data_IF_982337012485
#
_entry.id   IF_982337012485
#
_cell.length_a   1.000
_cell.length_b   1.000
_cell.length_c   1.000
_cell.angle_alpha   90.00
_cell.angle_beta   90.00
_cell.angle_gamma   90.00
#
_symmetry.space_group_name_H-M   'P 1'
#
loop_
_entity.id
_entity.type
_entity.pdbx_description
1 polymer ?
#
# COMPACT_ATOMS: atom_id res chain seq x y z
N UNK A 1 -20.05 10.00 19.75
CA UNK A 1 -19.69 8.96 20.08
C UNK A 1 -20.48 7.07 19.53
N UNK A 2 -21.53 7.15 19.03
CA UNK A 2 -22.27 6.23 18.95
C UNK A 2 -21.49 5.90 17.23
N UNK A 3 -21.09 7.05 16.48
CA UNK A 3 -20.42 6.50 15.02
C UNK A 3 -19.17 5.92 15.68
N UNK A 4 -18.03 6.45 16.47
CA UNK A 4 -16.92 5.75 16.84
C UNK A 4 -17.58 4.25 17.66
N UNK A 5 -18.47 4.08 18.02
CA UNK A 5 -18.92 2.52 18.43
C UNK A 5 -19.42 1.63 17.13
N UNK A 6 -20.02 2.16 16.34
CA UNK A 6 -20.71 1.53 15.12
C UNK A 6 -19.20 0.87 14.76
N UNK A 7 -18.48 1.91 14.04
CA UNK A 7 -16.80 1.99 13.46
C UNK A 7 -15.96 0.70 14.32
N UNK A 8 -15.82 0.73 15.64
CA UNK A 8 -15.07 0.15 16.04
C UNK A 8 -15.61 -1.15 16.01
N UNK A 9 -17.12 -1.71 15.99
CA UNK A 9 -17.62 -2.92 16.12
C UNK A 9 -17.78 -3.40 14.79
N UNK A 10 -18.01 -2.21 13.95
CA UNK A 10 -17.35 -3.47 12.43
C UNK A 10 -16.28 -3.59 12.09
N UNK A 11 -14.98 -2.82 12.86
CA UNK A 11 -13.55 -2.98 12.27
C UNK A 11 -13.25 -4.41 13.66
N UNK A 12 -14.24 -4.43 14.78
CA UNK A 12 -13.75 -6.13 15.45
C UNK A 12 -14.08 -7.12 14.41
N UNK A 13 -15.29 -6.93 13.75
CA UNK A 13 -15.94 -7.89 12.82
C UNK A 13 -15.10 -8.08 11.49
N UNK A 14 -14.92 -7.08 11.11
CA UNK A 14 -13.88 -7.40 9.83
C UNK A 14 -12.40 -7.78 9.97
N UNK A 15 -11.96 -7.66 11.07
CA UNK A 15 -10.72 -7.62 11.69
C UNK A 15 -11.08 -9.55 11.97
N UNK A 16 -11.79 -10.04 13.17
CA UNK A 16 -12.33 -11.51 12.96
C UNK A 16 -12.30 -12.28 11.16
N UNK A 17 -13.45 -11.77 10.66
CA UNK A 17 -13.61 -12.31 8.92
C UNK A 17 -12.30 -12.50 8.01
N UNK A 18 -11.32 -11.63 8.55
CA UNK A 18 -9.61 -11.10 7.74
C UNK A 18 -8.79 -12.39 8.40
N UNK A 19 -9.13 -12.91 9.69
CA UNK A 19 -8.18 -14.11 10.29
C UNK A 19 -9.11 -15.07 10.03
N UNK A 20 -10.35 -15.31 9.80
CA UNK A 20 -10.86 -16.48 9.61
C UNK A 20 -10.42 -16.79 8.00
N UNK A 21 -10.69 -15.87 7.24
CA UNK A 21 -10.00 -16.09 5.93
C UNK A 21 -8.85 -16.05 5.42
N UNK A 22 -7.40 -16.11 6.27
CA UNK A 22 -6.05 -16.46 6.58
C UNK A 22 -5.95 -17.90 6.51
N UNK A 23 -6.90 -18.76 6.96
CA UNK A 23 -7.26 -19.74 7.22
C UNK A 23 -8.07 -21.04 6.79
N UNK A 24 -8.99 -20.04 6.27
CA UNK A 24 -10.57 -21.15 4.82
C UNK A 24 -9.98 -20.76 3.64
N UNK A 25 -9.56 -19.09 3.25
CA UNK A 25 -9.82 -18.90 2.14
C UNK A 25 -8.66 -19.32 0.80
N UNK A 26 -8.89 -19.78 0.01
CA UNK A 26 -7.41 -20.48 -0.85
C UNK A 26 -7.60 -19.94 -2.05
N UNK A 27 -8.36 -19.01 -2.01
CA UNK A 27 -8.66 -17.93 -3.37
C UNK A 27 -7.22 -16.61 -2.78
N UNK A 28 -6.34 -16.51 -3.11
CA UNK A 28 -5.65 -15.57 -2.48
C UNK A 28 -6.11 -13.79 -2.91
N UNK A 29 -7.10 -13.92 -3.91
CA UNK A 29 -7.38 -12.34 -4.29
C UNK A 29 -8.68 -12.17 -3.10
N UNK A 30 -9.26 -13.28 -2.68
CA UNK A 30 -10.37 -13.10 -1.52
C UNK A 30 -10.22 -12.83 -0.57
N UNK A 31 -8.90 -13.60 -0.23
CA UNK A 31 -8.06 -13.38 1.38
C UNK A 31 -7.69 -11.90 1.06
N UNK A 32 -6.72 -11.29 -0.02
CA UNK A 32 -6.25 -10.38 0.61
C UNK A 32 -7.37 -8.88 0.48
N UNK A 33 -8.46 -9.06 -0.10
CA UNK A 33 -9.34 -8.19 -0.50
C UNK A 33 -10.11 -8.05 1.26
N UNK A 34 -10.24 -8.81 1.96
CA UNK A 34 -10.95 -8.92 3.19
C UNK A 34 -9.67 -8.59 4.38
N UNK A 35 -8.56 -8.94 4.15
CA UNK A 35 -7.87 -8.00 4.75
C UNK A 35 -7.17 -6.79 4.28
N UNK A 36 -7.09 -6.45 3.27
CA UNK A 36 -7.63 -5.08 2.73
C UNK A 36 -8.58 -4.11 3.40
N UNK A 37 -9.49 -4.70 3.59
CA UNK A 37 -10.45 -3.88 4.54
C UNK A 37 -10.59 -3.91 5.35
N UNK A 38 -9.64 -4.51 6.51
CA UNK A 38 -9.31 -4.09 7.51
C UNK A 38 -8.21 -2.71 7.58
N UNK A 39 -6.96 -3.09 6.90
CA UNK A 39 -6.13 -2.07 6.73
C UNK A 39 -6.47 -0.88 5.97
N UNK A 40 -7.51 -0.71 5.43
CA UNK A 40 -8.49 0.72 5.08
C UNK A 40 -8.96 1.12 6.32
N UNK A 41 -9.44 0.55 7.29
CA UNK A 41 -9.77 0.89 8.93
C UNK A 41 -8.31 1.61 9.95
N UNK A 42 -7.51 1.71 9.22
CA UNK A 42 -6.22 2.02 10.15
C UNK A 42 -5.71 3.75 9.41
N UNK A 43 -5.13 3.96 9.89
CA UNK A 43 -4.67 5.48 9.60
C UNK A 43 -3.28 5.68 10.46
N UNK A 44 -2.76 6.84 9.64
CA UNK A 44 -1.10 7.29 10.20
C UNK A 44 0.00 5.94 9.56
N UNK A 45 -0.63 5.21 8.47
CA UNK A 45 0.86 4.12 7.76
C UNK A 45 0.62 2.46 8.81
N UNK A 46 -1.10 2.93 9.68
CA UNK A 46 -0.87 1.11 10.33
C UNK A 46 -1.37 0.32 9.48
N UNK A 47 -1.09 -0.91 9.64
CA UNK A 47 -2.01 -1.61 8.74
C UNK A 47 -2.09 -3.13 10.07
N UNK A 48 -2.80 -3.88 9.39
CA UNK A 48 -3.30 -5.29 10.29
C UNK A 48 -2.06 -6.02 10.31
N UNK A 49 -2.01 -6.72 11.65
CA UNK A 49 -1.18 -8.04 12.25
C UNK A 49 -1.69 -9.11 10.93
N UNK A 50 -3.18 -8.93 10.99
CA UNK A 50 -3.36 -10.29 10.26
C UNK A 50 -2.79 -10.58 8.88
N UNK A 51 -1.78 -11.56 8.97
CA UNK A 51 -0.84 -12.08 7.76
C UNK A 51 -1.03 -13.51 7.55
N UNK A 52 -0.69 -13.85 6.28
CA UNK A 52 -0.35 -15.52 5.70
C UNK A 52 0.49 -15.43 5.32
N UNK A 53 1.24 -16.56 5.54
CA UNK A 53 2.36 -16.29 4.34
C UNK A 53 1.85 -16.84 2.51
N UNK A 54 2.86 -16.28 2.30
CA UNK A 54 2.77 -15.87 0.72
C UNK A 54 2.85 -16.91 -0.39
N UNK A 55 3.32 -18.32 0.55
CA UNK A 55 3.24 -19.36 -0.21
C UNK A 55 2.42 -20.49 0.97
N UNK A 56 0.93 -20.44 1.03
CA UNK A 56 0.76 -21.11 1.96
C UNK A 56 0.60 -22.49 1.19
N UNK A 57 0.88 -23.25 2.19
CA UNK A 57 0.98 -24.87 1.54
C UNK A 57 -0.47 -25.94 2.38
N UNK A 58 -0.99 -26.84 1.64
CA UNK A 58 -1.64 -27.53 1.74
C UNK A 58 -1.80 -28.16 3.20
N UNK A 59 -0.47 -27.97 4.30
CA UNK A 59 -0.01 -28.22 5.66
C UNK A 59 -0.78 -27.17 6.32
N UNK A 60 -0.69 -25.48 6.10
CA UNK A 60 -1.27 -24.49 6.62
C UNK A 60 -2.64 -24.99 7.40
N UNK A 61 -3.59 -25.12 5.50
CA UNK A 61 -5.00 -24.98 5.42
C UNK A 61 -5.35 -26.35 6.25
N UNK A 62 -4.47 -27.28 6.33
CA UNK A 62 -4.69 -28.73 7.08
C UNK A 62 -4.66 -28.32 9.09
N UNK A 63 -3.65 -27.00 9.11
CA UNK A 63 -3.89 -26.60 10.70
C UNK A 63 -4.48 -25.96 10.77
N UNK A 64 -5.85 -25.20 9.87
CA UNK A 64 -6.72 -24.57 10.53
C UNK A 64 -7.87 -24.65 11.47
N UNK A 65 -8.51 -25.98 11.07
CA UNK A 65 -9.27 -26.17 12.87
C UNK A 65 -8.95 -25.89 13.97
N UNK A 66 -7.40 -26.07 13.98
CA UNK A 66 -6.69 -25.71 15.52
C UNK A 66 -6.73 -24.36 15.72
N UNK A 67 -6.40 -23.72 14.35
CA UNK A 67 -6.04 -22.10 14.43
C UNK A 67 -7.63 -21.40 14.63
N UNK A 68 -8.73 -21.79 13.88
CA UNK A 68 -9.93 -22.04 13.71
C UNK A 68 -10.93 -21.74 15.47
N UNK A 69 -10.99 -23.24 15.77
CA UNK A 69 -10.98 -23.27 17.37
C UNK A 69 -10.67 -22.30 17.99
N UNK A 70 -9.63 -21.53 18.08
CA UNK A 70 -9.38 -20.67 19.23
C UNK A 70 -9.37 -19.29 18.58
N UNK A 71 -9.96 -19.08 17.81
CA UNK A 71 -10.28 -17.63 16.82
C UNK A 71 -11.55 -17.31 17.97
N UNK A 72 -11.83 -15.76 18.36
CA UNK A 72 -12.52 -15.56 18.93
C UNK A 72 -13.21 -14.13 18.63
N UNK A 73 -14.24 -13.50 18.25
CA UNK A 73 -13.99 -12.05 17.81
C UNK A 73 -14.03 -11.21 19.18
N UNK A 74 -12.98 -10.06 19.08
CA UNK A 74 -12.89 -9.46 19.92
C UNK A 74 -13.98 -8.31 20.53
N UNK A 75 -13.71 -8.20 22.33
CA UNK A 75 -14.96 -7.67 22.72
C UNK A 75 -14.84 -6.69 22.54
N UNK A 76 -15.94 -5.61 23.17
CA UNK A 76 -15.08 -4.03 23.17
C UNK A 76 -15.98 -3.92 24.75
N UNK A 77 -15.49 -3.42 25.86
CA UNK A 77 -15.15 -3.83 27.05
C UNK A 77 -16.50 -2.35 27.25
N UNK A 78 -15.57 -0.93 26.85
CA UNK A 78 -15.86 0.55 27.10
C UNK A 78 -14.78 1.42 25.60
N UNK A 79 -15.71 2.08 25.51
CA UNK A 79 -15.14 3.37 25.14
C UNK A 79 -14.95 4.91 25.80
N UNK A 80 -14.11 5.07 25.60
CA UNK A 80 -13.51 6.64 26.55
C UNK A 80 -13.81 7.77 25.46
N UNK A 81 -14.48 8.74 25.50
CA UNK A 81 -13.50 9.66 24.38
C UNK A 81 -13.36 11.58 25.03
N UNK A 82 -11.93 11.54 24.70
CA UNK A 82 -11.18 12.74 24.96
C UNK A 82 -11.17 13.73 24.14
N UNK A 83 -10.92 14.81 24.28
CA UNK A 83 -10.65 16.25 23.59
C UNK A 83 -9.18 16.01 23.05
N UNK A 84 -9.32 16.31 21.58
CA UNK A 84 -7.91 16.21 21.15
C UNK A 84 -7.57 17.88 20.62
N UNK A 85 -6.17 18.34 20.67
CA UNK A 85 -5.90 19.25 20.00
C UNK A 85 -5.88 19.41 18.28
N UNK A 86 -5.18 17.94 17.79
CA UNK A 86 -5.15 17.76 16.46
C UNK A 86 -6.38 17.35 15.76
N UNK A 87 -7.27 16.43 16.49
CA UNK A 87 -8.07 15.41 15.96
C UNK A 87 -9.49 16.29 16.81
N UNK A 88 -9.74 17.10 17.20
CA UNK A 88 -10.96 17.36 18.29
C UNK A 88 -11.66 16.53 18.91
N UNK A 89 -11.96 15.34 18.53
CA UNK A 89 -12.37 14.63 19.37
C UNK A 89 -11.22 12.60 19.07
N UNK A 90 -11.02 12.16 20.32
CA UNK A 90 -10.22 10.95 20.26
C UNK A 90 -11.08 10.03 20.87
N UNK A 91 -11.35 8.59 20.45
CA UNK A 91 -11.80 7.63 21.15
C UNK A 91 -11.16 6.80 21.71
N UNK A 92 -10.92 6.48 22.97
CA UNK A 92 -10.28 5.36 23.67
C UNK A 92 -10.91 3.99 23.30
N UNK A 93 -10.85 3.15 22.69
CA UNK A 93 -11.62 1.80 22.35
C UNK A 93 -11.44 0.92 23.08
N UNK A 94 -11.10 -0.07 24.14
CA UNK A 94 -10.96 -0.71 25.04
C UNK A 94 -11.58 -2.31 24.79
N UNK A 95 -10.98 -2.74 24.17
CA UNK A 95 -10.87 -4.19 23.08
C UNK A 95 -10.26 -5.50 24.02
N UNK A 96 -10.64 -6.65 24.06
CA UNK A 96 -10.24 -7.60 24.67
C UNK A 96 -9.13 -8.06 23.82
N UNK A 97 -7.57 -8.34 24.00
CA UNK A 97 -6.72 -8.92 23.46
C UNK A 97 -6.60 -10.19 22.30
N UNK A 98 -5.86 -10.45 21.22
CA UNK A 98 -5.77 -11.32 20.56
C UNK A 98 -4.45 -11.32 21.08
N UNK A 99 -4.38 -12.49 22.04
CA UNK A 99 -2.89 -12.45 22.88
C UNK A 99 -1.74 -13.40 21.37
N UNK A 100 -0.86 -11.95 21.66
CA UNK A 100 0.04 -12.74 20.05
C UNK A 100 0.10 -14.10 20.09
N UNK A 101 0.41 -14.43 18.73
CA UNK A 101 1.35 -15.19 18.35
C UNK A 101 2.66 -15.86 19.48
N UNK A 102 2.81 -16.89 20.79
CA UNK A 102 3.70 -17.17 20.80
C UNK A 102 3.40 -16.74 22.04
N UNK A 103 3.05 -17.65 23.27
CA UNK A 103 4.03 -18.40 23.89
C UNK A 103 4.07 -19.97 23.84
N UNK A 104 5.44 -20.55 23.53
CA UNK A 104 5.70 -21.39 23.96
C UNK A 104 5.37 -22.00 25.46
N UNK A 105 4.59 -23.02 25.37
CA UNK A 105 4.34 -23.67 26.43
C UNK A 105 4.90 -25.18 25.60
N UNK A 106 6.22 -25.82 26.56
CA UNK A 106 6.20 -26.67 26.15
C UNK A 106 6.59 -26.92 24.56
N UNK A 107 6.83 -25.72 24.04
CA UNK A 107 7.50 -26.32 22.35
C UNK A 107 6.51 -26.32 21.29
N UNK A 108 4.96 -25.99 22.44
CA UNK A 108 4.02 -26.10 21.05
C UNK A 108 3.14 -24.92 21.01
N UNK A 109 3.47 -24.21 19.91
CA UNK A 109 2.33 -22.76 19.59
C UNK A 109 1.18 -22.66 20.25
N UNK A 110 0.40 -22.31 21.02
CA UNK A 110 -1.16 -22.20 21.03
C UNK A 110 -1.38 -20.88 21.32
N UNK A 111 -2.30 -20.40 20.11
CA UNK A 111 -2.91 -18.88 20.56
C UNK A 111 -4.12 -19.72 21.76
N UNK A 112 -3.48 -18.09 22.69
CA UNK A 112 -4.32 -18.34 23.75
C UNK A 112 -5.27 -16.92 23.18
N UNK A 113 -6.24 -16.84 23.89
CA UNK A 113 -7.32 -15.55 24.00
C UNK A 113 -7.22 -15.14 24.91
N UNK A 114 -7.06 -13.97 25.32
CA UNK A 114 -7.28 -12.95 26.30
C UNK A 114 -8.38 -12.11 26.28
N UNK A 115 -9.04 -12.36 27.58
CA UNK A 115 -10.16 -11.56 27.54
C UNK A 115 -10.06 -9.82 28.44
N UNK A 116 -8.36 -9.49 28.20
CA UNK A 116 -7.51 -8.46 28.99
C UNK A 116 -7.99 -7.38 27.66
N UNK A 117 -8.11 -6.28 27.94
CA UNK A 117 -7.52 -4.65 27.11
C UNK A 117 -6.44 -4.52 27.36
N UNK A 118 -5.02 -5.74 27.03
CA UNK A 118 -3.96 -5.35 27.02
C UNK A 118 -3.93 -4.22 25.89
N UNK A 119 -4.62 -3.94 24.83
CA UNK A 119 -4.44 -2.83 23.87
C UNK A 119 -5.31 -1.96 23.90
N UNK A 120 -4.97 -1.18 23.50
CA UNK A 120 -6.00 0.40 23.61
C UNK A 120 -6.00 0.71 22.19
N UNK A 121 -7.59 0.43 21.46
CA UNK A 121 -7.29 1.12 19.95
C UNK A 121 -7.75 2.51 19.91
N UNK A 122 -7.06 3.70 19.72
CA UNK A 122 -7.61 5.26 19.76
C UNK A 122 -7.65 5.08 17.96
N UNK A 123 -9.30 5.68 18.53
CA UNK A 123 -10.11 6.08 17.02
C UNK A 123 -10.41 7.19 17.08
N UNK A 124 -10.16 8.12 15.76
CA UNK A 124 -10.61 9.38 15.42
C UNK A 124 -11.29 9.68 14.09
N UNK A 125 -11.77 10.81 13.99
CA UNK A 125 -12.55 11.09 12.97
C UNK A 125 -11.68 12.28 11.34
N UNK A 126 -11.10 11.68 10.57
CA UNK A 126 -10.14 12.25 9.69
C UNK A 126 -10.98 12.55 8.71
N UNK A 127 -10.55 14.10 7.89
CA UNK A 127 -11.03 14.43 6.88
C UNK A 127 -10.27 13.67 5.84
N UNK A 128 -11.11 12.64 4.63
CA UNK A 128 -10.09 12.22 3.61
C UNK A 128 -9.96 13.65 2.11
N UNK A 129 -8.72 13.47 2.59
CA UNK A 129 -8.18 14.80 1.89
C UNK A 129 -8.87 15.11 0.00
N UNK A 130 -9.05 13.93 -0.40
CA UNK A 130 -9.31 13.70 -1.84
C UNK A 130 -11.07 13.71 -1.82
N UNK A 131 -11.94 13.18 -0.78
CA UNK A 131 -13.45 12.66 -1.16
C UNK A 131 -14.04 14.41 -0.31
N UNK A 132 -13.15 15.21 0.63
CA UNK A 132 -13.86 15.64 1.98
C UNK A 132 -14.49 15.08 2.91
N UNK A 133 -15.18 13.93 2.38
CA UNK A 133 -15.62 13.07 3.62
C UNK A 133 -14.84 12.88 5.03
N UNK A 134 -15.66 13.24 5.83
CA UNK A 134 -15.09 12.57 7.66
C UNK A 134 -15.67 11.09 7.42
N UNK A 135 -14.01 10.43 7.73
CA UNK A 135 -14.20 8.68 7.83
C UNK A 135 -13.44 8.93 9.28
N UNK A 136 -14.15 7.38 10.21
CA UNK A 136 -13.10 7.27 11.51
C UNK A 136 -11.76 6.22 11.08
N UNK A 137 -10.92 6.59 11.50
CA UNK A 137 -9.85 5.61 11.42
C UNK A 137 -9.00 5.68 12.39
N UNK A 138 -8.47 4.14 12.70
CA UNK A 138 -7.34 3.83 13.67
C UNK A 138 -6.15 4.47 13.44
N UNK A 139 -5.89 5.65 14.97
CA UNK A 139 -5.06 6.31 14.52
C UNK A 139 -3.54 5.81 15.24
N UNK A 140 -3.98 4.93 16.04
CA UNK A 140 -2.66 4.47 17.33
C UNK A 140 -3.13 3.27 17.84
N UNK A 141 -2.35 2.51 18.80
CA UNK A 141 -2.44 1.42 19.57
C UNK A 141 -1.49 1.60 20.50
N UNK A 142 -2.12 1.21 21.76
CA UNK A 142 -1.29 1.23 22.56
C UNK A 142 -1.61 0.26 23.56
N UNK A 143 -0.42 -0.42 23.98
CA UNK A 143 -0.42 -1.06 24.96
C UNK A 143 0.19 -0.85 26.84
N UNK A 144 -1.16 -1.32 27.47
CA UNK A 144 -1.15 -0.41 28.73
C UNK A 144 -0.35 -0.77 29.66
N UNK A 145 0.64 -1.91 29.73
CA UNK A 145 1.18 -2.58 30.65
C UNK A 145 2.93 -1.77 30.24
N UNK A 146 2.85 -1.82 28.96
CA UNK A 146 4.33 -1.42 28.59
C UNK A 146 4.35 -0.19 28.10
N UNK A 147 3.35 0.89 28.01
CA UNK A 147 3.71 2.25 27.09
C UNK A 147 3.95 1.72 25.40
N UNK A 148 3.61 0.79 24.97
CA UNK A 148 4.66 0.74 23.53
C UNK A 148 3.31 1.00 22.91
N UNK A 149 3.81 1.77 21.92
CA UNK A 149 2.18 2.14 20.81
C UNK A 149 2.98 1.53 19.61
N UNK A 150 1.85 1.12 18.82
CA UNK A 150 1.90 1.00 16.93
C UNK A 150 1.21 1.64 16.49
N UNK A 151 2.12 2.45 15.54
CA UNK A 151 1.26 3.98 14.96
C UNK A 151 2.86 4.89 15.39
N UNK A 152 2.08 5.84 15.38
CA UNK A 152 2.67 7.82 15.19
C UNK A 152 2.50 7.83 17.19
N UNK A 153 3.05 8.17 17.85
CA UNK A 153 2.53 8.57 18.90
C UNK A 153 1.65 9.44 19.08
N UNK A 154 0.61 9.19 20.22
CA UNK A 154 -0.27 10.19 20.50
C UNK A 154 -0.06 11.61 21.26
N UNK A 155 -0.46 12.42 20.85
CA UNK A 155 -0.25 13.21 21.81
C UNK A 155 -0.91 13.67 23.39
N UNK A 156 -0.76 14.25 24.35
CA UNK A 156 -1.79 13.65 25.21
C UNK A 156 -2.97 14.17 25.44
N UNK A 157 -3.91 13.19 25.59
CA UNK A 157 -5.35 13.62 25.54
C UNK A 157 -5.57 14.83 26.29
N UNK A 158 -6.88 15.65 26.16
CA UNK A 158 -7.15 16.54 26.84
C UNK A 158 -8.38 15.82 27.79
N UNK A 159 -9.75 16.71 27.95
CA UNK A 159 -10.31 16.25 29.46
C UNK A 159 -10.90 15.47 28.95
N UNK A 160 -11.66 14.36 29.67
CA UNK A 160 -12.23 13.10 29.34
C UNK A 160 -13.73 13.97 29.15
N UNK A 161 -14.34 13.67 27.86
CA UNK A 161 -16.08 14.09 27.76
C UNK A 161 -17.01 13.19 27.85
N UNK A 162 -16.63 12.07 27.89
CA UNK A 162 -17.66 10.90 27.55
C UNK A 162 -17.24 9.36 27.98
N UNK A 163 -18.16 8.60 28.57
CA UNK A 163 -17.62 7.51 28.73
C UNK A 163 -18.66 6.00 27.85
N UNK A 164 -19.03 5.08 27.59
CA UNK A 164 -19.64 4.20 27.31
C UNK A 164 -19.09 2.79 27.85
N UNK A 165 -20.10 2.13 28.67
CA UNK A 165 -19.86 0.94 28.98
C UNK A 165 -20.42 -0.61 28.45
N UNK A 166 -19.84 -1.48 28.08
CA UNK A 166 -20.33 -2.49 27.86
C UNK A 166 -20.50 -3.67 28.92
N UNK A 167 -19.83 -4.61 28.96
CA UNK A 167 -19.73 -6.06 29.27
C UNK A 167 -18.39 -5.70 30.03
N UNK A 168 -18.46 -5.79 31.84
CA UNK A 168 -17.10 -5.78 32.72
C UNK A 168 -15.79 -6.67 31.92
N UNK A 169 -14.59 -6.84 32.06
CA UNK A 169 -13.56 -7.33 31.68
C UNK A 169 -13.56 -8.98 32.49
N UNK A 170 -13.17 -9.77 32.45
CA UNK A 170 -12.82 -10.63 33.39
C UNK A 170 -11.49 -11.03 34.33
N UNK A 171 -10.54 -10.04 34.00
CA UNK A 171 -9.19 -9.96 34.38
C UNK A 171 -9.62 -8.97 35.68
N UNK A 172 -9.03 -9.06 36.61
CA UNK A 172 -9.22 -8.17 37.94
C UNK A 172 -8.57 -6.54 37.81
N UNK A 173 -7.30 -7.03 37.04
CA UNK A 173 -6.45 -5.25 36.45
C UNK A 173 -7.64 -4.42 35.78
N UNK A 174 -7.52 -5.11 34.67
CA UNK A 174 -8.61 -4.21 33.98
C UNK A 174 -10.16 -3.92 34.14
N UNK A 175 -10.64 -4.84 35.37
CA UNK A 175 -12.01 -4.80 36.17
C UNK A 175 -11.57 -3.62 36.74
N UNK A 176 -10.88 -3.02 37.54
CA UNK A 176 -10.35 -2.12 38.63
C UNK A 176 -10.49 -0.63 37.96
N UNK A 177 -9.80 -0.55 36.51
CA UNK A 177 -9.79 0.21 35.30
C UNK A 177 -10.99 1.02 35.27
N UNK A 178 -12.07 -0.52 34.73
CA UNK A 178 -13.33 -0.48 34.48
C UNK A 178 -14.28 0.36 35.34
N UNK A 179 -13.93 -0.36 36.18
CA UNK A 179 -15.26 0.57 37.33
C UNK A 179 -14.21 1.86 38.33
N UNK A 180 -13.06 1.95 37.87
CA UNK A 180 -12.91 3.10 38.38
C UNK A 180 -13.63 4.14 37.32
N UNK A 181 -13.85 4.13 35.89
CA UNK A 181 -14.23 4.76 34.84
C UNK A 181 -15.56 5.00 35.02
N UNK A 182 -16.41 3.79 35.62
CA UNK A 182 -17.59 3.42 36.12
C UNK A 182 -18.36 5.10 36.67
N UNK A 183 -17.43 5.51 38.07
CA UNK A 183 -17.53 6.50 38.88
C UNK A 183 -16.98 8.03 38.46
N UNK A 184 -16.68 8.26 37.35
CA UNK A 184 -16.15 9.14 36.33
C UNK A 184 -17.04 9.40 35.35
N UNK A 185 -17.93 8.25 34.61
CA UNK A 185 -19.07 8.60 34.18
C UNK A 185 -20.17 9.30 34.46
N UNK A 186 -20.51 8.83 36.00
CA UNK A 186 -21.34 9.20 36.71
C UNK A 186 -21.45 10.57 37.31
N UNK A 187 -19.97 10.55 37.38
CA UNK A 187 -20.28 12.56 38.00
C UNK A 187 -19.71 12.95 36.52
N UNK A 188 -19.53 12.99 35.24
CA UNK A 188 -19.40 13.79 33.70
C UNK A 188 -21.06 13.89 33.82
N UNK A 189 -21.96 12.39 34.07
CA UNK A 189 -23.73 12.95 33.83
C UNK A 189 -24.37 13.73 34.96
N UNK A 190 -23.67 14.14 36.58
CA UNK A 190 -24.22 14.94 36.82
C UNK A 190 -23.55 16.20 37.17
N UNK A 191 -22.82 16.60 35.94
CA UNK A 191 -22.10 18.25 35.28
C UNK A 191 -20.91 18.33 36.20
N UNK A 192 -20.27 17.16 36.88
CA UNK A 192 -18.97 17.79 37.08
C UNK A 192 -17.80 17.67 35.93
N UNK A 193 -16.92 18.13 36.13
CA UNK A 193 -15.39 18.34 35.23
C UNK A 193 -14.57 17.11 36.05
N UNK A 194 -13.75 16.49 35.36
CA UNK A 194 -12.84 15.64 35.68
C UNK A 194 -11.52 15.91 35.05
N UNK A 195 -10.79 16.05 35.56
CA UNK A 195 -9.46 16.76 34.84
C UNK A 195 -8.34 15.70 34.26
N UNK A 196 -7.97 15.67 33.50
CA UNK A 196 -7.11 14.20 32.39
C UNK A 196 -6.11 13.53 33.69
N UNK A 197 -6.65 12.47 33.70
CA UNK A 197 -5.87 11.44 34.23
C UNK A 197 -4.58 11.04 33.66
N UNK A 198 -3.14 11.68 34.04
CA UNK A 198 -1.72 11.25 33.56
C UNK A 198 -2.06 9.16 33.50
N UNK A 199 -1.65 8.78 31.97
CA UNK A 199 -0.98 7.38 32.28
C UNK A 199 -0.38 7.14 33.06
N UNK A 200 0.29 6.04 33.35
CA UNK A 200 0.77 5.54 34.34
C UNK A 200 2.36 4.92 34.14
N UNK A 201 2.72 5.78 34.53
CA UNK A 201 4.32 6.54 34.71
C UNK A 201 5.06 5.02 33.72
N UNK A 202 6.03 5.00 32.55
CA UNK A 202 6.80 4.05 32.06
C UNK A 202 8.42 4.40 32.98
N UNK A 203 8.19 2.60 32.96
CA UNK A 203 9.98 2.83 33.95
C UNK A 203 11.06 2.66 33.30
N UNK A 204 12.08 3.62 32.95
CA UNK A 204 13.05 3.79 32.10
C UNK A 204 13.96 2.28 31.85
N UNK A 205 14.07 2.22 30.85
CA UNK A 205 15.17 1.07 29.92
C UNK A 205 16.10 1.81 28.98
N UNK A 206 17.93 1.70 29.35
CA UNK A 206 18.33 2.06 29.15
C UNK A 206 18.98 1.74 27.58
N UNK A 207 19.65 2.57 26.86
CA UNK A 207 20.26 2.91 25.47
C UNK A 207 21.22 2.05 25.74
N UNK A 208 21.79 1.28 23.97
CA UNK A 208 22.78 0.24 23.69
C UNK A 208 23.39 1.29 22.05
N UNK A 209 24.10 1.19 22.19
CA UNK A 209 25.34 1.86 21.19
C UNK A 209 25.35 0.90 19.77
N UNK A 210 25.23 1.56 18.55
CA UNK A 210 25.68 1.01 17.65
C UNK A 210 26.85 1.03 16.68
N UNK A 211 27.23 -0.35 16.43
CA UNK A 211 28.41 -0.30 15.17
C UNK A 211 28.78 -0.22 13.80
N UNK A 212 29.62 0.53 13.67
CA UNK A 212 29.81 1.17 12.32
C UNK A 212 30.33 -0.02 11.21
N UNK A 213 30.14 -0.23 9.90
CA UNK A 213 30.79 -1.19 9.18
C UNK A 213 31.39 -0.41 7.94
N UNK A 214 32.30 -1.33 7.02
CA UNK A 214 33.32 -1.10 6.97
C UNK A 214 33.00 -0.55 5.22
N UNK A 215 33.80 0.13 4.39
CA UNK A 215 33.64 0.24 3.42
C UNK A 215 34.80 -0.70 2.46
N UNK A 216 34.31 -1.02 0.76
CA UNK A 216 34.65 -1.83 -0.16
C UNK A 216 35.55 -1.21 -1.21
N UNK A 217 36.50 -1.70 -1.89
CA UNK A 217 37.10 -0.97 -3.22
C UNK A 217 36.45 -1.31 -3.85
N UNK A 218 36.17 -0.87 -5.37
CA UNK A 218 36.69 -0.72 -6.92
C UNK A 218 37.45 -2.36 -7.52
N UNK A 219 37.15 -3.19 -8.55
CA UNK A 219 37.98 -3.77 -9.19
C UNK A 219 37.01 -3.64 -10.87
N UNK A 220 38.36 -2.82 -11.43
CA UNK A 220 38.22 -2.74 -13.05
C UNK A 220 38.34 -3.81 -14.01
N UNK A 221 37.84 -3.41 -15.19
CA UNK A 221 38.45 -4.05 -16.59
C UNK A 221 37.55 -5.15 -17.34
N UNK A 222 37.03 -5.49 -18.15
CA UNK A 222 37.59 -4.75 -19.39
C UNK A 222 36.27 -4.88 -20.82
N UNK A 223 36.09 -3.71 -21.68
CA UNK A 223 34.89 -4.21 -22.70
C UNK A 223 34.86 -5.35 -23.59
N UNK A 224 33.76 -5.93 -23.59
CA UNK A 224 33.58 -6.59 -24.64
C UNK A 224 32.19 -6.19 -26.13
N UNK A 225 33.48 -5.36 -27.12
CA UNK A 225 32.93 -4.48 -27.95
C UNK A 225 31.34 -4.44 -28.63
N UNK A 226 30.62 -3.71 -29.25
CA UNK A 226 29.23 -3.31 -29.74
C UNK A 226 29.21 -4.55 -30.82
N UNK A 227 29.92 -4.92 -31.62
CA UNK A 227 29.32 -6.53 -32.30
C UNK A 227 28.94 -7.11 -31.59
N UNK A 228 28.68 -7.93 -31.27
CA UNK A 228 28.34 -9.15 -30.35
C UNK A 228 26.66 -8.42 -29.63
N UNK A 229 26.84 -7.48 -29.69
CA UNK A 229 25.37 -6.94 -29.49
C UNK A 229 24.84 -6.62 -30.35
N UNK A 230 25.17 -6.00 -31.64
CA UNK A 230 24.45 -5.70 -32.75
C UNK A 230 24.11 -7.44 -33.18
N UNK A 231 24.72 -8.01 -33.50
CA UNK A 231 24.49 -9.88 -33.55
C UNK A 231 23.51 -10.26 -32.79
N UNK A 232 22.83 -10.20 -31.81
CA UNK A 232 21.97 -10.68 -31.03
C UNK A 232 20.62 -9.72 -31.36
N UNK A 233 20.68 -9.00 -31.00
CA UNK A 233 19.47 -7.64 -31.27
C UNK A 233 19.06 -7.09 -31.91
N UNK A 234 19.93 -7.10 -33.05
CA UNK A 234 19.96 -6.02 -34.40
C UNK A 234 20.26 -4.54 -33.99
N UNK A 235 20.26 -3.91 -35.77
CA UNK A 235 21.05 -2.09 -35.60
C UNK A 235 20.45 -1.47 -35.30
N UNK A 236 20.49 -0.68 -33.86
CA UNK A 236 19.87 0.27 -33.23
C UNK A 236 19.53 1.32 -34.31
N UNK A 237 19.94 2.00 -35.03
CA UNK A 237 20.04 3.06 -35.98
C UNK A 237 18.63 3.19 -36.37
N UNK A 238 17.61 2.20 -36.22
CA UNK A 238 16.53 1.83 -37.16
C UNK A 238 15.51 1.99 -35.65
N UNK A 239 15.71 1.94 -34.65
CA UNK A 239 14.74 2.19 -33.93
C UNK A 239 14.49 3.49 -33.32
N UNK A 240 15.33 4.47 -33.05
CA UNK A 240 15.41 5.90 -33.15
C UNK A 240 15.05 7.16 -34.18
N UNK A 241 15.41 6.75 -35.38
CA UNK A 241 15.25 7.42 -36.13
C UNK A 241 14.01 6.00 -37.11
N UNK A 242 12.95 5.74 -36.55
CA UNK A 242 12.20 5.21 -37.40
C UNK A 242 10.91 6.32 -37.32
N UNK A 243 11.60 7.06 -37.76
CA UNK A 243 10.49 8.67 -38.51
C UNK A 243 9.53 8.69 -40.13
N UNK A 244 9.96 7.41 -40.76
CA UNK A 244 10.16 7.28 -41.82
C UNK A 244 9.36 6.49 -42.99
N UNK A 245 9.14 5.10 -42.48
CA UNK A 245 8.85 3.88 -43.21
C UNK A 245 8.14 2.45 -43.01
N UNK A 246 7.66 2.78 -41.87
CA UNK A 246 6.09 2.37 -41.99
C UNK A 246 5.00 2.85 -41.99
N UNK A 247 4.40 3.66 -43.18
CA UNK A 247 3.23 3.49 -43.55
C UNK A 247 1.96 4.38 -42.84
N UNK A 248 1.53 5.59 -42.72
CA UNK A 248 0.82 6.44 -43.02
C UNK A 248 -0.18 6.90 -42.29
N UNK A 249 -0.30 6.39 -41.13
CA UNK A 249 -1.27 6.99 -39.84
C UNK A 249 -1.05 7.84 -38.63
N UNK A 250 0.00 7.96 -38.49
CA UNK A 250 0.47 8.48 -37.12
C UNK A 250 1.14 9.79 -37.37
N UNK A 251 0.17 10.70 -37.60
CA UNK A 251 0.47 12.30 -37.35
C UNK A 251 0.71 12.74 -36.12
N UNK A 252 1.84 13.61 -35.81
CA UNK A 252 2.80 13.51 -34.35
C UNK A 252 1.86 13.52 -33.09
N UNK A 253 1.93 12.67 -32.09
CA UNK A 253 1.62 12.87 -30.73
C UNK A 253 2.03 14.15 -30.30
N UNK A 254 2.05 15.19 -30.08
CA UNK A 254 2.70 15.91 -29.29
C UNK A 254 2.71 16.10 -27.86
N UNK A 255 1.57 15.12 -27.33
CA UNK A 255 1.69 14.67 -25.94
C UNK A 255 2.43 13.86 -25.54
N UNK A 256 2.99 12.95 -26.49
CA UNK A 256 3.75 11.60 -25.78
C UNK A 256 5.10 12.50 -26.44
N UNK A 257 5.41 13.33 -27.09
CA UNK A 257 6.75 14.33 -27.19
C UNK A 257 6.86 15.48 -26.17
N UNK A 258 5.49 15.69 -25.86
CA UNK A 258 5.76 16.68 -24.16
C UNK A 258 6.12 15.48 -22.95
N UNK A 259 5.71 14.08 -22.55
CA UNK A 259 5.97 13.70 -21.72
C UNK A 259 7.01 13.47 -21.35
N UNK A 260 7.80 12.62 -22.85
CA UNK A 260 9.21 12.91 -23.01
C UNK A 260 10.23 14.12 -23.00
N UNK A 261 9.64 15.14 -22.70
CA UNK A 261 10.87 16.36 -22.25
C UNK A 261 9.94 16.40 -21.37
N UNK A 262 8.96 16.22 -20.33
CA UNK A 262 8.62 16.70 -18.90
C UNK A 262 9.65 15.86 -17.87
N UNK A 263 9.61 13.97 -18.50
CA UNK A 263 11.31 13.48 -17.92
C UNK A 263 11.68 13.57 -18.38
N UNK A 264 12.19 15.11 -19.04
CA UNK A 264 13.20 15.12 -19.87
C UNK A 264 14.46 15.57 -19.01
N UNK A 265 15.17 14.39 -18.00
CA UNK A 265 16.45 14.81 -17.96
C UNK A 265 16.89 13.74 -17.11
N UNK A 266 15.84 12.50 -16.81
CA UNK A 266 16.38 11.38 -15.98
C UNK A 266 15.34 9.88 -16.28
N UNK A 267 14.63 10.20 -17.57
CA UNK A 267 13.67 8.83 -18.02
C UNK A 267 14.67 9.34 -19.85
N UNK A 268 15.39 8.82 -19.88
CA UNK A 268 15.83 8.52 -21.22
C UNK A 268 15.16 6.76 -21.39
N UNK A 269 13.76 7.52 -22.42
CA UNK A 269 12.84 6.10 -22.85
C UNK A 269 14.37 5.17 -23.46
N UNK A 270 14.83 4.35 -23.02
CA UNK A 270 16.35 4.01 -23.18
C UNK A 270 17.10 3.34 -21.68
N UNK A 271 17.57 2.54 -22.26
CA UNK A 271 19.10 2.02 -21.28
C UNK A 271 19.93 2.33 -22.08
N UNK A 272 19.96 4.16 -22.58
CA UNK A 272 20.77 4.24 -23.54
C UNK A 272 21.52 5.51 -23.20
N UNK A 273 22.47 5.81 -22.96
CA UNK A 273 23.36 6.63 -22.51
C UNK A 273 23.83 7.39 -24.25
N UNK A 274 23.97 8.47 -24.72
CA UNK A 274 24.17 9.09 -26.04
C UNK A 274 25.83 8.54 -25.99
N UNK A 275 26.42 8.34 -26.74
CA UNK A 275 27.64 8.36 -26.92
C UNK A 275 28.18 7.46 -26.33
N UNK A 276 28.13 6.06 -25.48
CA UNK A 276 29.09 5.47 -24.79
C UNK A 276 29.70 5.96 -24.60
N UNK A 277 30.05 6.97 -23.21
CA UNK A 277 30.87 8.12 -22.96
C UNK A 277 30.15 7.73 -20.96
N UNK A 278 29.52 6.86 -20.96
CA UNK A 278 29.01 6.44 -19.52
C UNK A 278 29.97 5.56 -19.19
N UNK A 279 31.08 5.44 -18.05
CA UNK A 279 31.94 4.17 -17.53
C UNK A 279 30.84 3.26 -16.41
N UNK A 280 29.48 3.83 -16.16
CA UNK A 280 28.52 2.52 -15.37
C UNK A 280 27.27 1.81 -16.48
N UNK A 281 27.62 2.06 -17.85
CA UNK A 281 27.02 1.36 -18.71
C UNK A 281 27.06 -0.06 -18.68
N UNK A 282 28.05 -0.63 -18.12
CA UNK A 282 28.96 -1.76 -18.40
C UNK A 282 28.67 -2.56 -17.06
N UNK A 283 28.06 -1.76 -15.74
CA UNK A 283 27.62 -2.07 -14.51
C UNK A 283 25.84 -2.36 -14.36
N UNK A 284 25.53 -1.78 -15.54
CA UNK A 284 23.82 -2.10 -15.78
C UNK A 284 23.29 -3.92 -15.71
N UNK A 285 22.33 -3.66 -14.74
CA UNK A 285 22.04 -5.33 -15.18
C UNK A 285 21.09 -6.00 -16.11
N UNK A 286 21.65 -5.94 -17.14
CA UNK A 286 21.38 -5.26 -18.88
C UNK A 286 20.48 -7.38 -18.96
N UNK A 287 20.60 -8.35 -17.98
CA UNK A 287 19.45 -9.36 -18.01
C UNK A 287 18.07 -8.65 -17.59
N UNK A 288 18.34 -8.51 -16.77
CA UNK A 288 16.69 -7.96 -15.63
C UNK A 288 16.02 -6.62 -16.47
N UNK A 289 17.05 -5.97 -17.29
CA UNK A 289 16.69 -4.96 -18.08
C UNK A 289 15.91 -5.51 -19.69
N UNK A 290 16.79 -6.24 -20.15
CA UNK A 290 16.12 -7.03 -20.92
C UNK A 290 14.97 -8.24 -20.71
N UNK A 291 14.56 -8.86 -19.79
CA UNK A 291 13.58 -9.22 -19.10
C UNK A 291 12.75 -8.67 -19.09
N UNK A 292 12.82 -7.32 -17.87
CA UNK A 292 11.68 -6.02 -18.00
C UNK A 292 11.06 -5.64 -18.75
N UNK A 293 11.77 -5.34 -19.88
CA UNK A 293 11.44 -5.01 -21.60
C UNK A 293 10.70 -5.68 -22.25
N UNK A 294 10.46 -7.61 -21.73
CA UNK A 294 9.93 -8.14 -22.36
C UNK A 294 8.86 -8.52 -22.16
N UNK A 295 8.77 -8.31 -20.54
CA UNK A 295 7.58 -8.11 -19.86
C UNK A 295 6.70 -6.58 -20.39
N UNK A 296 7.07 -5.90 -20.12
CA UNK A 296 6.54 -4.39 -20.68
C UNK A 296 6.00 -4.88 -22.11
N UNK A 297 6.41 -5.58 -22.84
CA UNK A 297 6.04 -5.43 -24.15
C UNK A 297 4.97 -6.88 -24.85
N UNK A 298 4.95 -7.49 -23.12
CA UNK A 298 4.11 -8.34 -23.35
C UNK A 298 2.73 -7.77 -22.97
N UNK A 299 2.90 -7.56 -22.03
CA UNK A 299 1.91 -6.37 -20.71
C UNK A 299 1.36 -5.07 -22.42
N UNK A 300 2.16 -4.81 -23.21
CA UNK A 300 1.50 -4.13 -24.37
C UNK A 300 0.50 -4.59 -24.97
N UNK A 301 1.63 -5.79 -25.61
CA UNK A 301 0.51 -6.61 -26.59
C UNK A 301 -0.38 -6.82 -26.28
N UNK A 302 -1.05 -7.58 -25.28
CA UNK A 302 -2.44 -8.12 -24.19
C UNK A 302 -3.14 -6.87 -24.08
N UNK A 303 -2.54 -5.73 -24.18
CA UNK A 303 -3.66 -4.39 -24.53
C UNK A 303 -3.87 -4.23 -25.81
N UNK A 304 -3.23 -4.02 -26.32
CA UNK A 304 -3.50 -3.62 -27.67
C UNK A 304 -4.34 -4.67 -28.82
N UNK A 305 -3.91 -6.36 -28.31
CA UNK A 305 -4.54 -7.01 -29.38
C UNK A 305 -5.97 -7.15 -28.62
N UNK A 306 -6.29 -6.72 -27.36
CA UNK A 306 -7.51 -6.95 -26.61
C UNK A 306 -8.71 -5.42 -27.31
N UNK A 307 -7.96 -3.84 -27.94
CA UNK A 307 -8.33 -2.97 -28.58
C UNK A 307 -8.74 -2.18 -27.58
N UNK A 308 -7.50 -2.24 -26.66
CA UNK A 308 -8.06 -1.52 -24.83
C UNK A 308 -7.40 0.14 -25.34
N UNK A 309 -8.32 1.04 -25.26
CA UNK A 309 -7.42 2.71 -25.03
C UNK A 309 -7.38 3.23 -23.67
N UNK A 310 -6.54 3.97 -23.39
CA UNK A 310 -6.30 4.68 -22.51
C UNK A 310 -7.43 4.60 -21.06
N UNK A 311 -7.77 3.96 -20.09
CA UNK A 311 -8.79 3.72 -19.66
C UNK A 311 -9.52 5.52 -19.22
N UNK A 312 -10.59 5.79 -19.24
CA UNK A 312 -11.25 7.01 -18.84
C UNK A 312 -10.78 8.03 -19.75
N UNK A 313 -9.99 8.02 -21.13
CA UNK A 313 -9.49 8.80 -21.43
C UNK A 313 -10.22 9.24 -22.66
N UNK A 314 -10.29 10.51 -22.83
CA UNK A 314 -11.84 10.99 -23.79
C UNK A 314 -10.54 10.84 -25.40
N UNK A 315 -9.44 10.27 -25.15
CA UNK A 315 -8.56 9.89 -26.43
C UNK A 315 -8.24 8.52 -26.79
N UNK A 316 -8.17 8.27 -27.81
CA UNK A 316 -8.10 6.89 -28.14
C UNK A 316 -6.37 6.04 -28.42
N UNK A 317 -5.75 7.01 -27.01
CA UNK A 317 -4.10 7.01 -26.87
C UNK A 317 -3.84 5.17 -26.56
N UNK A 318 -3.35 4.97 -27.35
CA UNK A 318 -2.24 3.48 -27.14
C UNK A 318 -1.52 4.10 -25.76
N UNK A 319 -0.86 2.15 -25.34
CA UNK A 319 -0.33 1.72 -24.32
C UNK A 319 1.01 2.06 -24.90
N UNK A 320 1.98 1.87 -23.92
CA UNK A 320 3.66 2.19 -24.64
C UNK A 320 4.46 1.14 -23.28
N UNK A 321 5.61 0.05 -24.11
CA UNK A 321 6.25 -0.36 -22.56
C UNK A 321 7.27 0.71 -22.43
N UNK A 322 7.18 0.88 -21.09
CA UNK A 322 8.06 1.48 -20.29
C UNK A 322 9.23 0.39 -18.67
N UNK A 323 10.39 0.96 -19.39
CA UNK A 323 11.17 0.50 -18.19
C UNK A 323 12.58 1.38 -17.72
N UNK A 324 12.59 1.78 -16.29
CA UNK A 324 13.15 2.39 -15.95
C UNK A 324 14.44 1.60 -14.58
N UNK A 325 15.38 2.30 -15.01
CA UNK A 325 16.51 2.01 -14.00
C UNK A 325 17.20 3.05 -12.92
N UNK A 326 17.14 2.67 -11.70
CA UNK A 326 17.71 3.65 -10.99
C UNK A 326 18.37 2.64 -9.48
N UNK A 327 19.50 2.72 -8.99
CA UNK A 327 20.16 2.10 -7.64
C UNK A 327 19.57 2.40 -7.01
N UNK A 328 19.13 2.93 -6.49
CA UNK A 328 18.24 3.69 -5.24
C UNK A 328 16.46 3.24 -4.99
N UNK A 329 16.18 2.94 -6.59
CA UNK A 329 14.83 2.51 -6.74
C UNK A 329 14.78 1.16 -5.50
N UNK A 330 14.59 1.49 -4.23
CA UNK A 330 14.18 0.32 -3.38
C UNK A 330 12.79 0.15 -3.45
N UNK A 331 11.78 1.10 -3.76
CA UNK A 331 10.53 1.09 -3.58
C UNK A 331 9.54 2.35 -4.46
N UNK A 332 8.79 2.37 -5.52
CA UNK A 332 8.35 3.29 -6.23
C UNK A 332 7.67 4.41 -4.96
N UNK A 333 7.48 5.55 -4.76
CA UNK A 333 7.80 6.57 -6.15
C UNK A 333 8.58 7.47 -5.64
N UNK A 334 9.92 7.75 -4.51
CA UNK A 334 10.72 8.58 -3.95
C UNK A 334 11.65 8.86 -5.27
N UNK A 335 12.20 8.40 -6.16
CA UNK A 335 12.29 8.97 -7.72
C UNK A 335 11.43 9.64 -8.50
N UNK A 336 10.34 9.27 -8.37
CA UNK A 336 8.88 10.27 -8.85
C UNK A 336 8.74 11.52 -8.25
N UNK A 337 8.61 11.55 -6.89
CA UNK A 337 8.47 12.68 -6.06
C UNK A 337 9.23 13.44 -5.95
N UNK A 338 10.65 13.35 -6.08
CA UNK A 338 11.79 13.88 -6.40
C UNK A 338 11.63 15.05 -7.57
N UNK A 339 11.01 14.75 -8.12
CA UNK A 339 10.86 15.91 -10.16
C UNK A 339 9.24 17.05 -9.63
N UNK A 340 9.35 17.31 -7.98
CA UNK A 340 8.67 18.20 -7.70
C UNK A 340 9.06 19.96 -8.21
N UNK A 341 10.48 19.88 -8.36
CA UNK A 341 10.92 20.88 -8.38
C UNK A 341 11.64 21.39 -9.85
N UNK A 342 11.46 19.98 -10.99
CA UNK A 342 12.07 20.65 -12.32
C UNK A 342 10.67 20.30 -13.18
N UNK A 343 9.46 19.81 -12.54
CA UNK A 343 8.20 19.49 -13.41
C UNK A 343 6.78 20.78 -13.22
N UNK A 344 6.72 21.51 -14.11
CA UNK A 344 5.70 22.60 -14.11
C UNK A 344 4.05 21.57 -13.99
N UNK A 345 4.13 21.30 -13.04
CA UNK A 345 2.82 20.27 -13.27
C UNK A 345 2.81 19.70 -11.56
N UNK A 346 1.23 19.02 -11.09
CA UNK A 346 0.64 18.52 -9.60
C UNK A 346 1.06 17.01 -10.50
N UNK A 347 1.87 16.52 -9.75
CA UNK A 347 2.18 14.92 -9.89
C UNK A 347 1.45 14.46 -9.04
N UNK A 348 0.53 13.27 -9.37
CA UNK A 348 -0.25 12.05 -8.81
C UNK A 348 0.66 11.27 -8.54
N UNK A 349 1.09 10.79 -7.31
CA UNK A 349 0.93 9.24 -7.30
C UNK A 349 0.03 8.57 -6.27
N UNK A 350 -0.17 7.19 -6.59
CA UNK A 350 -0.70 6.22 -5.87
C UNK A 350 -0.16 5.22 -5.78
N UNK A 351 -0.59 4.21 -5.38
CA UNK A 351 -0.09 2.95 -4.99
C UNK A 351 -1.19 2.27 -5.56
N UNK A 352 -0.99 1.42 -6.59
CA UNK A 352 -1.83 1.02 -7.03
C UNK A 352 -2.51 -0.21 -6.38
N UNK A 353 -3.88 -0.09 -6.09
CA UNK A 353 -4.98 -0.92 -5.39
C UNK A 353 -5.59 -1.31 -6.81
N UNK A 354 -6.60 -2.36 -5.96
CA UNK A 354 -7.56 -3.08 -6.82
C UNK A 354 -8.64 -1.94 -7.29
N UNK A 355 -8.58 -0.86 -6.23
CA UNK A 355 -9.66 0.21 -6.21
C UNK A 355 -9.37 1.28 -7.42
N UNK A 356 -7.93 1.57 -7.77
CA UNK A 356 -7.48 2.61 -8.45
C UNK A 356 -6.75 2.27 -9.71
N UNK A 357 -6.52 0.54 -9.16
CA UNK A 357 -5.46 0.24 -10.89
C UNK A 357 -6.54 0.05 -12.09
N UNK A 358 -6.37 0.88 -13.35
CA UNK A 358 -7.33 0.44 -14.67
C UNK A 358 -7.05 -0.85 -14.82
N UNK A 359 -5.72 -1.86 -14.27
CA UNK A 359 -6.22 -3.34 -15.07
C UNK A 359 -6.77 -4.12 -14.19
N UNK A 360 -7.20 -3.48 -13.19
CA UNK A 360 -7.58 -4.65 -12.14
C UNK A 360 -9.62 -4.16 -11.98
N UNK A 361 -10.09 -4.27 -12.89
CA UNK A 361 -11.70 -4.25 -13.05
C UNK A 361 -11.49 -5.44 -11.43
N UNK A 362 -12.60 -4.72 -10.48
CA UNK A 362 -12.86 -5.37 -9.70
C UNK A 362 -13.79 -6.69 -9.74
N UNK A 363 -14.21 -6.76 -9.64
CA UNK A 363 -16.01 -7.71 -9.28
C UNK A 363 -16.78 -7.16 -8.51
N UNK A 364 -16.52 -6.26 -7.77
CA UNK A 364 -17.53 -4.62 -7.48
C UNK A 364 -17.79 -3.58 -8.76
N UNK A 365 -16.91 -3.67 -9.57
CA UNK A 365 -17.58 -3.08 -10.22
C UNK A 365 -17.71 -3.38 -11.85
N UNK A 366 -19.18 -4.19 -11.88
CA UNK A 366 -20.18 -4.40 -13.10
C UNK A 366 -20.36 -3.20 -14.06
N UNK A 367 -19.53 -1.92 -13.39
CA UNK A 367 -19.35 -1.05 -14.62
C UNK A 367 -18.60 -1.70 -15.63
N UNK A 368 -17.20 -1.86 -15.08
CA UNK A 368 -16.10 -2.33 -16.46
C UNK A 368 -16.87 -3.47 -17.65
N UNK A 369 -17.63 -4.13 -16.59
CA UNK A 369 -18.15 -4.97 -17.49
C UNK A 369 -19.10 -4.78 -18.76
N UNK A 370 -20.34 -3.67 -17.97
CA UNK A 370 -20.94 -3.53 -18.99
C UNK A 370 -20.78 -2.28 -19.75
N UNK A 371 -19.70 -1.48 -19.36
CA UNK A 371 -18.93 -0.03 -20.58
C UNK A 371 -17.76 -0.73 -21.22
N UNK A 372 -17.36 -1.88 -21.12
CA UNK A 372 -15.98 -2.21 -21.88
C UNK A 372 -16.43 -3.23 -23.11
N UNK A 373 -15.80 -3.16 -24.32
CA UNK A 373 -16.11 -4.46 -24.83
C UNK A 373 -15.45 -5.95 -24.33
N UNK A 374 -16.21 -6.80 -24.94
CA UNK A 374 -15.76 -7.87 -23.79
C UNK A 374 -14.37 -8.23 -23.96
N UNK A 375 -13.86 -8.00 -25.42
CA UNK A 375 -12.35 -8.43 -25.98
C UNK A 375 -11.50 -7.39 -24.81
N UNK A 376 -11.57 -5.95 -24.91
CA UNK A 376 -10.98 -4.75 -24.23
C UNK A 376 -10.71 -5.73 -22.19
N UNK A 377 -12.25 -5.42 -21.91
CA UNK A 377 -12.24 -6.23 -20.54
C UNK A 377 -11.37 -7.61 -20.40
N UNK A 378 -10.88 -8.23 -21.12
CA UNK A 378 -10.78 -9.55 -20.94
C UNK A 378 -9.04 -9.18 -21.17
N UNK A 379 -8.58 -8.56 -22.43
CA UNK A 379 -7.16 -8.19 -22.20
C UNK A 379 -7.10 -6.96 -21.07
N UNK A 380 -7.56 -6.02 -20.37
CA UNK A 380 -7.84 -5.48 -18.65
C UNK A 380 -7.01 -6.61 -17.86
N UNK A 381 -8.04 -7.43 -17.42
CA UNK A 381 -7.68 -8.23 -16.83
C UNK A 381 -6.61 -9.53 -16.65
N UNK A 382 -6.30 -9.97 -18.23
CA UNK A 382 -5.05 -10.64 -18.56
C UNK A 382 -3.86 -9.91 -17.92
N UNK A 383 -3.59 -8.38 -18.19
CA UNK A 383 -2.48 -7.18 -17.76
C UNK A 383 -2.49 -7.23 -16.39
N UNK A 384 -3.83 -7.37 -15.73
CA UNK A 384 -3.46 -7.37 -14.53
C UNK A 384 -3.03 -8.07 -13.79
N UNK A 385 -3.24 -9.37 -14.42
CA UNK A 385 -2.75 -10.51 -13.77
C UNK A 385 -0.83 -10.67 -13.72
N UNK A 386 -0.77 -10.43 -14.94
CA UNK A 386 0.34 -10.60 -15.54
C UNK A 386 1.13 -9.41 -14.38
N UNK A 387 0.81 -8.51 -14.36
CA UNK A 387 1.34 -7.14 -13.71
C UNK A 387 1.44 -7.78 -12.41
N UNK A 388 0.73 -8.50 -11.68
CA UNK A 388 0.10 -9.48 -10.25
C UNK A 388 1.23 -9.87 -10.07
N UNK A 389 1.43 -11.12 -11.07
CA UNK A 389 2.51 -11.87 -10.86
C UNK A 389 3.98 -11.57 -10.52
N UNK A 390 4.21 -10.51 -11.56
CA UNK A 390 5.44 -9.88 -12.08
C UNK A 390 5.94 -8.57 -11.36
N UNK A 391 5.20 -7.97 -10.84
CA UNK A 391 5.46 -6.41 -10.62
C UNK A 391 5.08 -6.82 -8.52
N UNK A 392 6.55 -5.95 -7.88
CA UNK A 392 6.59 -5.50 -6.48
C UNK A 392 5.49 -4.15 -6.46
N UNK A 393 5.77 -3.71 -5.23
CA UNK A 393 5.54 -2.21 -4.76
C UNK A 393 4.83 -1.05 -5.71
N UNK A 394 3.47 -1.52 -6.82
CA UNK A 394 3.05 -1.52 -8.00
C UNK A 394 2.07 -0.47 -7.73
N UNK A 395 2.20 0.70 -8.46
CA UNK A 395 2.08 2.41 -8.62
C UNK A 395 1.81 2.67 -10.11
N UNK A 396 0.88 3.99 -9.75
CA UNK A 396 0.34 4.79 -10.91
C UNK A 396 0.59 6.09 -10.84
N UNK A 397 1.19 6.52 -11.41
CA UNK A 397 1.98 7.85 -11.37
C UNK A 397 1.33 8.71 -12.94
N UNK A 398 0.23 10.03 -12.10
CA UNK A 398 0.11 11.00 -13.53
C UNK A 398 0.83 12.11 -13.10
N UNK A 399 1.17 12.97 -14.18
CA UNK A 399 1.67 14.47 -14.30
C UNK A 399 1.05 14.98 -15.05
N UNK A 400 -0.03 15.85 -13.75
CA UNK A 400 -1.15 16.69 -14.52
C UNK A 400 -1.05 18.01 -14.75
N UNK A 401 -1.14 18.69 -15.90
CA UNK A 401 -0.24 19.65 -16.36
C UNK A 401 -1.32 20.51 -17.56
N UNK A 402 -1.92 19.33 -17.95
CA UNK A 402 -2.90 20.16 -19.51
C UNK A 402 -4.09 18.96 -19.21
N UNK A 403 -5.07 19.35 -19.63
CA UNK A 403 -5.92 18.19 -20.22
C UNK A 403 -5.53 16.72 -20.62
N UNK A 404 -4.65 16.94 -21.03
CA UNK A 404 -4.00 15.58 -22.02
C UNK A 404 -2.65 15.85 -21.22
N UNK A 405 -2.54 14.66 -19.89
CA UNK A 405 -1.17 14.02 -19.57
C UNK A 405 -0.85 12.65 -19.44
N UNK A 406 0.29 12.50 -19.20
CA UNK A 406 0.81 11.24 -19.28
C UNK A 406 0.35 10.27 -17.64
N UNK A 407 0.25 9.51 -17.70
CA UNK A 407 -0.17 8.21 -16.96
C UNK A 407 1.07 7.06 -17.46
N UNK A 408 2.12 6.89 -16.15
CA UNK A 408 3.02 5.97 -15.78
C UNK A 408 2.23 5.15 -15.17
N UNK A 409 1.96 3.47 -15.31
CA UNK A 409 1.42 2.39 -14.48
C UNK A 409 2.04 1.05 -14.54
N UNK A 410 2.83 0.86 -13.54
CA UNK A 410 4.17 -0.42 -13.37
C UNK A 410 4.35 -0.44 -11.85
N UNK A 411 5.37 -0.99 -11.92
CA UNK A 411 5.86 -1.78 -10.09
C UNK A 411 7.46 -2.19 -10.55
N UNK A 412 7.72 -2.56 -9.27
CA UNK A 412 9.12 -2.82 -9.10
C UNK A 412 9.08 -3.94 -9.80
N UNK A 413 10.22 -4.18 -10.65
CA UNK A 413 10.29 -6.08 -11.43
C UNK A 413 11.51 -6.31 -10.61
N UNK A 414 12.73 -5.87 -10.50
CA UNK A 414 13.63 -6.39 -9.52
C UNK A 414 14.00 -5.06 -9.07
N UNK A 415 14.82 -5.60 -7.67
CA UNK A 415 15.72 -3.87 -7.20
C UNK A 415 15.98 -3.40 -8.18
N UNK A 416 16.01 -1.83 -7.65
CA UNK A 416 16.77 -0.72 -9.30
C UNK A 416 15.96 -0.91 -10.50
N UNK A 417 14.84 -1.80 -10.83
CA UNK A 417 14.30 -2.15 -12.08
C UNK A 417 12.89 -1.79 -11.54
N UNK A 418 12.28 -0.74 -12.48
CA UNK A 418 10.74 -0.54 -12.83
C UNK A 418 10.19 -0.75 -14.34
N UNK A 419 9.23 -1.59 -13.92
CA UNK A 419 8.62 -1.88 -15.33
C UNK A 419 7.30 -1.53 -15.32
N UNK A 420 6.61 -1.32 -16.95
CA UNK A 420 5.05 -1.45 -16.97
C UNK A 420 4.41 -0.60 -18.10
N UNK A 421 3.81 0.12 -17.79
CA UNK A 421 3.30 0.83 -19.18
C UNK A 421 3.21 2.16 -19.36
N UNK A 422 3.39 3.33 -20.20
CA UNK A 422 2.86 4.47 -20.11
C UNK A 422 1.37 4.49 -20.86
N UNK A 423 0.55 5.96 -21.10
CA UNK A 423 -0.11 6.48 -21.73
C UNK A 423 -0.59 7.45 -21.57
N UNK A 424 -1.25 8.07 -22.17
CA UNK A 424 -1.56 9.77 -22.21
C UNK A 424 -3.30 9.63 -21.96
N UNK A 425 -3.83 10.11 -20.55
CA UNK A 425 -5.01 10.35 -20.71
C UNK A 425 -5.44 11.99 -20.72
N UNK A 426 -6.76 11.87 -21.55
CA UNK A 426 -7.10 13.52 -21.83
C UNK A 426 -8.43 13.28 -20.62
N UNK A 427 -8.44 14.73 -20.32
CA UNK A 427 -9.94 15.13 -19.39
C UNK A 427 -10.02 16.47 -19.59
N UNK A 428 -11.29 16.95 -20.06
CA UNK A 428 -11.64 18.10 -20.63
C UNK A 428 -12.28 18.93 -19.77
#
# INVERSE_FOLDING_TARGET
MDEAIAFIQNFIEQEYLAFKASYEERDEDIYEDQRELVDLMYGGGLRTNVNRDLNTSEEWFAEAPRHLAALKRRTLFQVKQYAHPNYGSVYACYVSSPIGWLRQKDGVETAEWSDSYDWVLYVAKIVNRRTGQPNFKIITQQNTGSGRSLGNPLEPLGALQAVKQFQPPADPQDLAEYEATSKAADELASGGSIPAVEPAKEVAKTETEAVAAPKCQDLSSMPLAKARFIERFGDIAEVVLWQRNFLGVVEEDPAYVMCLKLLGGRFYTSGFFPDGKDPAANSLPWQDLGDAMAFAQNLVSILRDGGCTALESEGERSYYPLVCYDDKLAYVPSCFTTLEHTVQGKIKSAMLTKYNCPFWPNQRNDYYKEYLEPKAYKAYRAAGKLMKETLKGRATLAIVQSPEFPVVIGGTFRPGVFAGVITTKVYT
#
